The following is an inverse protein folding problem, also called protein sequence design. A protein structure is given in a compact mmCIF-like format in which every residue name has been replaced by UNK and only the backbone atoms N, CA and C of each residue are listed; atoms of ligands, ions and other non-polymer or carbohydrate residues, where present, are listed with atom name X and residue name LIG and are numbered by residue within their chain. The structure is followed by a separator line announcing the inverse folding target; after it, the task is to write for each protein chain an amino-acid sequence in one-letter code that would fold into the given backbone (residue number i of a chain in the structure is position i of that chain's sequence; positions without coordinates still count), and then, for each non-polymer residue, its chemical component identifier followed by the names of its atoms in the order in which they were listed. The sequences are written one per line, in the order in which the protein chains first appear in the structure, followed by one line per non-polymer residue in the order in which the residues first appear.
data_IF_756676257100
#
_entry.id   IF_756676257100
#
_cell.length_a   1.000
_cell.length_b   1.000
_cell.length_c   1.000
_cell.angle_alpha   90.00
_cell.angle_beta   90.00
_cell.angle_gamma   90.00
#
_symmetry.space_group_name_H-M   'P 1'
#
loop_
_entity.id
_entity.type
_entity.pdbx_description
1 polymer ?
#
# COMPACT_ATOMS: atom_id res chain seq x y z
N UNK A 1 -11.97 -28.28 6.54
CA UNK A 1 -11.09 -28.45 5.43
C UNK A 1 -9.85 -28.38 5.49
N UNK A 2 -9.10 -26.65 6.34
CA UNK A 2 -8.23 -26.61 6.08
C UNK A 2 -7.60 -27.02 6.98
N UNK A 3 -7.95 -27.05 8.66
CA UNK A 3 -7.62 -27.70 10.03
C UNK A 3 -7.14 -29.24 9.40
N UNK A 4 -8.23 -29.63 8.96
CA UNK A 4 -8.10 -31.39 8.33
C UNK A 4 -6.74 -31.52 7.71
N UNK A 5 -6.79 -30.47 6.28
CA UNK A 5 -5.66 -30.02 6.02
C UNK A 5 -3.84 -29.94 6.54
N UNK A 6 -4.28 -28.67 7.34
CA UNK A 6 -3.01 -28.85 8.47
C UNK A 6 -2.69 -29.37 8.97
N UNK A 7 -3.73 -30.33 9.50
CA UNK A 7 -3.44 -31.68 10.50
C UNK A 7 -2.92 -32.63 9.85
N UNK A 8 -2.81 -32.85 8.56
CA UNK A 8 -2.60 -33.89 7.65
C UNK A 8 -1.82 -33.86 7.53
N UNK A 9 -0.75 -32.35 7.03
CA UNK A 9 0.36 -32.10 6.57
C UNK A 9 1.24 -31.84 7.87
N UNK A 10 1.00 -31.83 9.11
CA UNK A 10 1.40 -32.06 10.33
C UNK A 10 1.70 -33.51 10.73
N UNK A 11 0.99 -34.72 10.01
CA UNK A 11 1.11 -36.26 9.98
C UNK A 11 2.71 -36.53 8.70
N UNK A 12 3.63 -36.81 10.10
CA UNK A 12 4.71 -37.69 9.30
C UNK A 12 5.77 -36.66 8.59
N UNK A 13 6.10 -36.88 7.35
CA UNK A 13 7.28 -36.04 7.08
C UNK A 13 6.45 -35.39 5.43
N UNK A 14 4.93 -34.91 5.43
CA UNK A 14 4.50 -34.65 4.39
C UNK A 14 4.44 -32.90 4.29
N UNK A 15 4.76 -32.52 5.29
CA UNK A 15 5.52 -30.96 5.32
C UNK A 15 7.14 -31.12 4.46
N UNK A 16 7.88 -31.82 4.81
CA UNK A 16 9.27 -31.94 4.34
C UNK A 16 9.64 -32.32 3.29
N UNK A 17 8.02 -33.34 2.24
CA UNK A 17 7.94 -33.53 1.39
C UNK A 17 7.71 -32.65 0.44
N UNK A 18 6.83 -31.78 0.61
CA UNK A 18 6.40 -30.42 -0.01
C UNK A 18 7.47 -29.53 0.00
N UNK A 19 8.22 -28.97 0.97
CA UNK A 19 9.47 -28.38 0.82
C UNK A 19 10.50 -28.85 0.11
N UNK A 20 10.68 -30.24 -0.16
CA UNK A 20 11.34 -30.97 -1.03
C UNK A 20 11.08 -30.84 -2.71
N UNK A 21 9.76 -30.62 -2.79
CA UNK A 21 9.27 -30.51 -3.87
C UNK A 21 9.14 -29.13 -4.05
N UNK A 22 9.54 -28.08 -3.79
CA UNK A 22 9.48 -26.71 -3.91
C UNK A 22 11.11 -26.48 -3.78
N UNK A 23 11.64 -26.88 -3.60
CA UNK A 23 13.25 -26.52 -3.34
C UNK A 23 13.82 -27.28 -4.89
N UNK A 24 12.83 -28.10 -5.42
CA UNK A 24 13.73 -29.34 -6.78
C UNK A 24 13.09 -27.99 -7.68
N UNK A 25 11.63 -27.20 -7.48
CA UNK A 25 11.68 -26.06 -8.23
C UNK A 25 12.35 -25.20 -8.85
N UNK A 26 12.69 -24.18 -7.41
CA UNK A 26 13.65 -23.49 -7.13
C UNK A 26 15.15 -23.75 -7.38
N UNK A 27 15.43 -25.23 -7.74
CA UNK A 27 16.67 -25.24 -8.77
C UNK A 27 16.66 -25.18 -9.70
N UNK A 28 15.40 -25.66 -10.37
CA UNK A 28 14.91 -26.17 -11.85
C UNK A 28 15.24 -24.41 -12.47
N UNK A 29 14.62 -23.66 -11.38
CA UNK A 29 14.63 -22.04 -11.85
C UNK A 29 15.81 -21.10 -11.82
N UNK A 30 17.18 -22.14 -11.16
CA UNK A 30 18.56 -21.36 -10.83
C UNK A 30 18.06 -20.40 -9.45
N UNK A 31 17.55 -20.36 -9.11
CA UNK A 31 16.98 -19.73 -8.03
C UNK A 31 17.85 -19.68 -6.63
N UNK A 32 17.87 -21.12 -6.80
CA UNK A 32 18.86 -22.09 -5.92
C UNK A 32 19.89 -22.84 -5.76
N UNK A 33 21.40 -22.72 -5.75
CA UNK A 33 22.41 -23.17 -6.09
C UNK A 33 22.70 -24.65 -5.17
N UNK A 34 22.97 -26.08 -6.27
CA UNK A 34 23.14 -27.06 -5.55
C UNK A 34 24.48 -26.93 -4.82
N UNK A 35 24.28 -28.00 -3.93
CA UNK A 35 25.27 -27.99 -2.97
C UNK A 35 26.19 -26.77 -1.88
N UNK A 36 25.50 -26.05 -1.92
CA UNK A 36 25.50 -24.92 -0.97
C UNK A 36 24.90 -24.87 0.12
N UNK A 37 25.47 -24.25 1.33
CA UNK A 37 24.75 -24.35 2.78
C UNK A 37 24.10 -23.02 2.34
N UNK A 38 22.91 -22.61 1.77
CA UNK A 38 22.83 -21.47 1.82
C UNK A 38 21.39 -20.67 2.75
N UNK A 39 22.22 -20.25 3.44
CA UNK A 39 21.29 -19.70 4.88
C UNK A 39 19.93 -18.86 4.04
N UNK A 40 19.01 -19.59 4.85
CA UNK A 40 17.36 -18.41 4.73
C UNK A 40 17.99 -17.19 5.48
N UNK A 41 17.99 -16.48 5.03
CA UNK A 41 18.18 -14.96 5.65
C UNK A 41 16.83 -14.47 6.12
N UNK A 42 16.13 -14.96 5.48
CA UNK A 42 14.60 -15.22 5.81
C UNK A 42 14.43 -14.60 7.37
N UNK A 43 14.13 -13.30 8.03
CA UNK A 43 13.44 -13.18 8.81
C UNK A 43 12.15 -14.15 8.84
N UNK A 44 11.82 -14.67 9.66
CA UNK A 44 10.74 -15.90 9.98
C UNK A 44 9.55 -14.78 10.31
N UNK A 45 9.19 -14.24 8.99
CA UNK A 45 7.91 -13.71 9.13
C UNK A 45 7.00 -14.74 8.68
N UNK A 46 6.41 -15.02 9.78
CA UNK A 46 5.35 -15.98 9.37
C UNK A 46 4.20 -15.13 8.88
N UNK A 47 3.86 -14.15 8.21
CA UNK A 47 2.85 -13.28 7.66
C UNK A 47 2.39 -12.99 8.78
N UNK A 48 1.77 -11.89 8.43
CA UNK A 48 0.55 -11.25 9.44
C UNK A 48 -0.83 -12.03 8.63
N UNK A 49 -1.08 -13.64 8.48
CA UNK A 49 -2.25 -13.83 7.70
C UNK A 49 -3.40 -13.41 8.71
N UNK A 50 -4.45 -12.59 8.90
CA UNK A 50 -5.63 -13.25 8.65
C UNK A 50 -5.83 -14.53 8.06
N UNK A 51 -6.65 -15.78 8.81
CA UNK A 51 -7.00 -16.48 8.07
C UNK A 51 -7.66 -16.23 7.07
N UNK A 52 -7.67 -16.29 5.98
CA UNK A 52 -9.00 -15.91 5.32
C UNK A 52 -10.07 -16.65 4.66
N UNK A 53 -10.79 -15.76 4.79
CA UNK A 53 -12.21 -17.21 4.55
C UNK A 53 -11.52 -17.60 2.73
N UNK A 54 -12.60 -19.32 3.29
CA UNK A 54 -12.72 -20.38 1.77
C UNK A 54 -13.15 -19.06 0.68
N UNK A 55 -13.85 -18.20 0.93
CA UNK A 55 -14.42 -17.34 -0.61
C UNK A 55 -13.34 -16.47 -1.17
N UNK A 56 -12.26 -15.64 0.27
CA UNK A 56 -11.65 -15.14 -0.19
C UNK A 56 -10.05 -15.49 -0.74
N UNK A 57 -9.62 -16.64 -0.29
CA UNK A 57 -8.17 -17.93 -1.02
C UNK A 57 -8.65 -17.43 -2.58
N UNK A 58 -10.10 -17.84 -3.09
CA UNK A 58 -10.38 -18.31 -4.24
C UNK A 58 -10.37 -17.05 -5.30
N UNK A 59 -11.14 -16.16 -4.41
CA UNK A 59 -10.77 -14.82 -5.50
C UNK A 59 -9.76 -14.70 -5.78
N UNK A 60 -8.95 -14.81 -4.59
CA UNK A 60 -7.59 -14.21 -5.10
C UNK A 60 -6.80 -14.93 -5.46
N UNK A 61 -6.99 -16.36 -5.61
CA UNK A 61 -6.21 -17.16 -6.34
C UNK A 61 -6.59 -17.43 -7.81
N UNK A 62 -7.95 -16.92 -8.34
CA UNK A 62 -8.81 -16.68 -8.86
C UNK A 62 -8.23 -15.22 -9.71
N UNK A 63 -7.93 -14.29 -9.26
CA UNK A 63 -7.69 -13.13 -9.95
C UNK A 63 -6.01 -12.74 -9.96
N UNK A 64 -5.11 -13.59 -9.31
CA UNK A 64 -3.52 -13.45 -9.76
C UNK A 64 -3.71 -14.76 -10.80
N UNK A 65 -4.49 -15.60 -10.95
CA UNK A 65 -4.48 -16.84 -11.93
C UNK A 65 -4.63 -15.71 -13.34
N UNK A 66 -5.65 -15.11 -13.57
CA UNK A 66 -5.98 -14.22 -14.50
C UNK A 66 -5.15 -12.93 -14.48
N UNK A 67 -4.34 -12.35 -14.07
CA UNK A 67 -3.41 -11.23 -14.27
C UNK A 67 -2.19 -12.03 -15.12
N UNK A 68 -2.05 -13.06 -14.16
CA UNK A 68 -0.59 -13.78 -14.85
C UNK A 68 -1.15 -14.40 -16.47
N UNK A 69 -2.14 -14.83 -16.99
CA UNK A 69 -2.76 -14.92 -18.11
C UNK A 69 -3.28 -13.81 -18.88
N UNK A 70 -3.88 -12.65 -18.16
CA UNK A 70 -3.39 -11.63 -19.41
C UNK A 70 -2.10 -10.92 -19.33
N UNK A 71 -1.05 -10.78 -18.51
CA UNK A 71 0.41 -10.86 -19.17
C UNK A 71 0.83 -12.29 -19.95
N UNK A 72 0.12 -13.43 -20.06
CA UNK A 72 1.24 -14.13 -20.95
C UNK A 72 0.45 -14.92 -22.28
N UNK A 73 -0.84 -14.90 -22.09
CA UNK A 73 -1.46 -15.45 -23.38
C UNK A 73 -3.32 -14.59 -23.37
N UNK A 74 -3.30 -13.07 -23.33
CA UNK A 74 -4.61 -11.91 -23.05
C UNK A 74 -5.75 -12.73 -23.68
N UNK A 75 -5.02 -13.18 -25.23
CA UNK A 75 -6.77 -13.25 -25.91
C UNK A 75 -7.28 -14.57 -25.52
N UNK A 76 -7.01 -15.18 -24.50
CA UNK A 76 -8.19 -16.33 -23.59
C UNK A 76 -8.63 -16.06 -22.96
N UNK A 77 -8.81 -14.44 -22.54
CA UNK A 77 -9.41 -13.74 -21.81
C UNK A 77 -10.96 -12.92 -22.54
N UNK A 78 -10.58 -12.82 -23.80
CA UNK A 78 -11.50 -12.65 -24.51
C UNK A 78 -12.96 -13.35 -24.09
N UNK A 79 -13.98 -12.30 -23.97
CA UNK A 79 -15.46 -12.83 -23.39
C UNK A 79 -15.62 -13.54 -22.09
N UNK A 80 -14.67 -14.30 -21.41
CA UNK A 80 -14.77 -14.45 -20.41
C UNK A 80 -14.87 -12.93 -19.00
N UNK A 81 -13.69 -11.93 -19.64
CA UNK A 81 -13.28 -10.77 -18.49
C UNK A 81 -14.11 -9.86 -19.33
N UNK A 82 -15.65 -9.89 -19.27
CA UNK A 82 -16.29 -8.64 -19.90
C UNK A 82 -16.25 -7.40 -18.68
N UNK A 83 -16.85 -6.38 -19.06
CA UNK A 83 -16.68 -4.91 -18.73
C UNK A 83 -18.03 -5.46 -16.75
N UNK A 84 -18.98 -6.27 -17.11
CA UNK A 84 -19.77 -6.61 -16.03
C UNK A 84 -18.62 -7.56 -15.07
N UNK A 85 -18.16 -8.56 -15.73
CA UNK A 85 -17.10 -9.09 -14.82
C UNK A 85 -15.83 -7.79 -13.67
N UNK A 86 -15.47 -7.55 -14.32
CA UNK A 86 -14.93 -6.14 -14.20
C UNK A 86 -15.10 -5.12 -13.51
N UNK A 87 -16.65 -5.12 -13.37
CA UNK A 87 -17.13 -4.23 -12.25
C UNK A 87 -17.60 -5.19 -11.18
N UNK A 88 -18.08 -6.63 -11.14
CA UNK A 88 -18.23 -7.55 -9.92
C UNK A 88 -16.66 -7.86 -9.50
N UNK A 89 -15.73 -8.44 -10.05
CA UNK A 89 -14.27 -9.08 -9.50
C UNK A 89 -13.24 -8.54 -9.68
N UNK A 90 -13.24 -7.12 -10.93
CA UNK A 90 -12.09 -6.43 -11.15
C UNK A 90 -11.63 -5.63 -9.64
N UNK A 91 -12.19 -5.23 -9.07
CA UNK A 91 -11.99 -4.57 -7.68
C UNK A 91 -11.25 -5.76 -7.16
N UNK A 92 -10.06 -5.36 -6.42
CA UNK A 92 -9.35 -6.36 -5.62
C UNK A 92 -9.93 -6.75 -4.44
N UNK A 93 -10.44 -8.02 -4.43
CA UNK A 93 -10.77 -7.98 -2.67
C UNK A 93 -10.23 -7.19 -1.83
N UNK A 94 -10.33 -6.01 -1.31
CA UNK A 94 -9.85 -5.23 -0.18
C UNK A 94 -9.97 -6.33 0.67
N UNK A 95 -8.26 -6.51 1.19
CA UNK A 95 -8.56 -7.63 2.93
C UNK A 95 -8.42 -6.27 3.33
N UNK A 96 -9.70 -5.98 3.63
CA UNK A 96 -9.96 -4.89 4.69
C UNK A 96 -9.42 -6.44 5.78
N UNK A 97 -8.31 -6.04 6.62
CA UNK A 97 -7.86 -7.26 8.19
C UNK A 97 -9.17 -6.55 8.82
N UNK A 98 -10.59 -7.35 8.48
CA UNK A 98 -11.88 -7.21 9.71
C UNK A 98 -11.47 -8.29 10.59
N UNK A 99 -10.28 -7.75 11.37
CA UNK A 99 -10.72 -7.94 12.50
C UNK A 99 -11.12 -7.36 13.56
N UNK A 100 -12.60 -7.32 13.94
CA UNK A 100 -13.68 -6.72 14.55
C UNK A 100 -12.57 -5.67 15.11
N UNK A 101 -12.26 -4.43 14.84
CA UNK A 101 -11.63 -3.10 15.95
C UNK A 101 -10.20 -2.85 14.87
N UNK A 102 -10.20 -1.54 15.03
CA UNK A 102 -8.62 -1.15 14.97
C UNK A 102 -7.72 -1.11 15.70
N UNK A 103 -6.60 -1.68 14.81
CA UNK A 103 -5.45 -1.91 16.18
C UNK A 103 -4.44 -1.61 15.12
N UNK A 104 -3.62 -0.83 15.17
CA UNK A 104 -2.16 -0.72 15.04
C UNK A 104 -1.24 -2.10 15.55
N UNK A 105 -0.83 -2.86 15.13
CA UNK A 105 -0.37 -3.94 15.52
C UNK A 105 1.20 -3.93 15.71
N UNK A 106 1.92 -3.90 16.77
CA UNK A 106 3.45 -4.00 16.46
C UNK A 106 3.92 -5.49 16.92
N UNK A 107 4.61 -5.98 15.86
CA UNK A 107 5.47 -7.39 15.67
C UNK A 107 6.38 -7.02 16.29
N UNK A 108 6.71 -7.43 17.50
CA UNK A 108 8.06 -7.66 17.85
C UNK A 108 8.48 -8.89 17.84
N UNK A 109 9.56 -8.67 17.13
CA UNK A 109 10.27 -9.89 16.71
C UNK A 109 11.55 -10.33 18.17
N UNK A 110 11.80 -11.46 17.89
CA UNK A 110 12.62 -11.99 19.40
C UNK A 110 13.48 -12.60 18.24
N UNK A 111 15.09 -12.27 19.03
CA UNK A 111 16.10 -12.74 18.40
C UNK A 111 17.48 -11.45 17.98
N UNK A 112 18.55 -11.55 18.02
CA UNK A 112 20.02 -11.10 18.06
C UNK A 112 19.80 -10.04 17.33
N UNK A 113 18.92 -9.39 16.66
CA UNK A 113 18.97 -8.64 15.87
C UNK A 113 17.20 -7.91 15.82
N UNK A 114 16.53 -8.19 16.58
CA UNK A 114 15.04 -7.70 16.46
C UNK A 114 14.61 -6.26 15.97
N UNK A 115 13.98 -6.22 14.79
CA UNK A 115 13.00 -4.83 14.46
C UNK A 115 12.02 -4.56 14.74
N UNK A 116 11.03 -4.42 15.31
CA UNK A 116 9.66 -4.13 15.17
C UNK A 116 9.11 -3.40 14.47
N UNK A 117 8.25 -4.38 13.93
CA UNK A 117 7.32 -3.95 12.35
C UNK A 117 6.11 -3.23 12.70
N UNK A 118 5.50 -2.37 12.08
CA UNK A 118 4.48 -1.43 12.27
C UNK A 118 3.72 -1.90 10.65
N UNK A 119 2.72 -2.47 11.35
CA UNK A 119 1.45 -2.97 10.07
C UNK A 119 0.28 -1.54 10.72
N UNK A 120 0.11 -0.97 9.55
CA UNK A 120 -1.04 0.34 9.24
C UNK A 120 -2.19 -0.16 8.58
N UNK A 121 -3.02 -0.25 8.78
CA UNK A 121 -4.61 -0.31 7.95
C UNK A 121 -5.08 1.09 8.00
N UNK A 122 -3.93 2.16 8.79
CA UNK A 122 -4.74 3.42 8.68
C UNK A 122 -4.19 4.38 7.37
N UNK A 123 -3.38 3.94 6.59
CA UNK A 123 -2.79 4.77 5.27
C UNK A 123 -3.42 4.38 4.53
N UNK A 124 -4.73 3.39 4.09
CA UNK A 124 -5.39 2.91 3.07
C UNK A 124 -6.02 4.04 2.13
N UNK A 125 -5.27 4.53 1.13
CA UNK A 125 -5.86 5.40 -0.22
C UNK A 125 -7.73 5.51 -0.43
N UNK A 126 -7.82 3.82 -0.15
CA UNK A 126 -9.12 3.50 -0.53
C UNK A 126 -10.34 4.62 0.85
N UNK A 127 -9.78 4.75 1.64
CA UNK A 127 -10.39 6.01 2.93
C UNK A 127 -11.06 6.69 2.16
N UNK A 128 -10.72 7.47 1.05
CA UNK A 128 -11.57 8.31 0.16
C UNK A 128 -12.80 7.91 -0.39
N UNK A 129 -12.72 6.97 -0.75
CA UNK A 129 -14.51 6.70 -1.11
C UNK A 129 -15.27 5.82 0.11
N UNK A 130 -14.23 5.78 1.54
CA UNK A 130 -15.45 5.23 2.75
C UNK A 130 -16.12 6.11 3.48
N UNK A 131 -14.98 7.04 2.66
CA UNK A 131 -15.77 8.35 3.80
C UNK A 131 -15.54 10.04 3.37
N UNK A 132 -16.39 9.83 1.98
CA UNK A 132 -16.70 10.49 0.83
C UNK A 132 -16.50 12.31 1.77
N UNK A 133 -17.43 12.16 2.96
CA UNK A 133 -17.54 13.97 3.80
C UNK A 133 -16.08 14.72 4.11
N UNK A 134 -14.96 13.71 4.10
CA UNK A 134 -13.88 14.28 4.86
C UNK A 134 -13.09 14.72 3.55
N UNK A 135 -13.26 14.78 2.46
CA UNK A 135 -12.81 15.95 1.55
C UNK A 135 -11.21 15.25 1.41
N UNK A 136 -10.92 14.19 1.38
CA UNK A 136 -9.75 13.27 0.46
C UNK A 136 -10.22 13.25 -0.74
N UNK A 137 -8.54 13.08 -1.33
CA UNK A 137 -8.70 13.50 -2.53
C UNK A 137 -7.24 12.76 -3.48
N UNK A 138 -6.50 11.94 -2.66
CA UNK A 138 -5.64 11.20 -3.67
C UNK A 138 -5.89 10.65 -4.51
N UNK A 139 -7.42 10.01 -4.75
CA UNK A 139 -7.42 8.39 -5.92
C UNK A 139 -8.40 9.69 -6.96
N UNK A 140 -9.18 10.38 -6.52
CA UNK A 140 -9.90 11.19 -7.37
C UNK A 140 -9.05 12.66 -8.09
N UNK A 141 -7.94 13.06 -7.32
CA UNK A 141 -7.03 14.02 -8.12
C UNK A 141 -5.45 13.58 -8.39
N UNK A 142 -5.21 12.77 -8.05
CA UNK A 142 -3.51 12.26 -7.84
C UNK A 142 -3.79 10.83 -8.46
N UNK A 143 -4.55 9.89 -8.38
CA UNK A 143 -4.49 8.93 -9.23
C UNK A 143 -5.03 8.19 -10.58
N UNK A 144 -6.40 8.66 -10.06
CA UNK A 144 -7.40 8.23 -11.54
C UNK A 144 -7.74 9.07 -12.48
N UNK A 145 -7.21 10.69 -12.53
CA UNK A 145 -7.47 11.61 -13.51
C UNK A 145 -6.63 11.32 -14.56
N UNK A 146 -7.70 11.60 -15.21
CA UNK A 146 -6.66 11.52 -17.17
C UNK A 146 -5.69 12.31 -17.57
N UNK A 147 -4.82 12.84 -17.97
CA UNK A 147 -3.78 14.04 -18.83
C UNK A 147 -4.47 15.24 -18.70
N UNK A 148 -5.97 15.37 -19.33
CA UNK A 148 -6.65 16.69 -19.65
C UNK A 148 -7.51 16.76 -18.30
N UNK A 149 -7.82 15.71 -17.32
CA UNK A 149 -8.12 16.37 -15.81
C UNK A 149 -7.23 16.87 -14.57
N UNK A 150 -6.06 16.09 -15.07
CA UNK A 150 -4.54 16.46 -14.34
C UNK A 150 -4.38 18.18 -14.76
N UNK A 151 -4.26 18.69 -16.09
CA UNK A 151 -4.14 19.91 -16.43
C UNK A 151 -5.44 20.88 -16.09
N UNK A 152 -6.70 20.56 -15.91
CA UNK A 152 -7.59 21.59 -15.52
C UNK A 152 -7.61 21.50 -13.38
N UNK A 153 -6.87 20.20 -12.92
CA UNK A 153 -6.59 21.16 -11.74
C UNK A 153 -5.27 21.69 -11.63
N UNK A 154 -4.38 21.49 -12.55
CA UNK A 154 -3.35 22.63 -12.76
C UNK A 154 -4.05 24.21 -12.62
N UNK A 155 -4.51 24.55 -13.48
CA UNK A 155 -5.62 25.48 -13.61
C UNK A 155 -6.29 25.73 -12.40
N UNK A 156 -6.67 24.73 -11.87
CA UNK A 156 -7.88 25.37 -10.76
C UNK A 156 -6.59 25.92 -9.55
N UNK A 157 -5.23 25.16 -9.44
CA UNK A 157 -4.54 25.78 -8.71
C UNK A 157 -4.10 27.01 -8.87
N UNK A 158 -3.86 27.10 -10.06
CA UNK A 158 -3.38 28.66 -9.83
C UNK A 158 -4.54 29.29 -10.17
N UNK A 159 -5.67 29.53 -10.03
CA UNK A 159 -6.60 30.27 -9.96
C UNK A 159 -6.95 30.76 -8.09
N UNK A 160 -6.16 29.31 -7.56
CA UNK A 160 -6.20 29.25 -5.44
C UNK A 160 -4.93 30.15 -5.00
N UNK A 161 -4.19 30.53 -6.80
CA UNK A 161 -2.55 30.89 -6.21
C UNK A 161 -2.02 29.97 -5.63
N UNK A 162 -2.09 28.96 -5.74
CA UNK A 162 -1.30 27.65 -5.39
C UNK A 162 -0.27 27.65 -6.97
N UNK A 163 0.76 26.77 -6.46
CA UNK A 163 1.40 26.49 -7.37
C UNK A 163 0.74 25.88 -9.11
N UNK A 164 0.69 26.13 -10.22
CA UNK A 164 0.17 25.86 -11.33
C UNK A 164 0.40 24.62 -11.88
N UNK A 165 0.09 23.32 -11.27
CA UNK A 165 0.96 22.23 -11.18
C UNK A 165 0.01 21.35 -10.92
N UNK A 166 -0.37 19.72 -10.94
CA UNK A 166 -0.68 18.67 -10.84
C UNK A 166 -0.32 17.70 -10.77
N UNK A 167 -0.47 16.58 -10.37
CA UNK A 167 0.77 15.30 -10.54
C UNK A 167 -0.17 14.15 -10.18
N UNK A 168 0.19 13.30 -11.18
CA UNK A 168 -0.61 12.17 -11.21
C UNK A 168 0.49 11.15 -11.14
N UNK A 169 0.69 9.70 -10.09
CA UNK A 169 0.92 8.63 -9.69
C UNK A 169 0.93 7.74 -11.07
N UNK A 170 1.90 7.00 -11.06
CA UNK A 170 1.94 5.95 -12.08
C UNK A 170 1.05 4.80 -12.51
N UNK A 171 0.46 4.50 -11.00
CA UNK A 171 -0.67 3.89 -10.57
C UNK A 171 -1.21 3.63 -9.25
N UNK A 172 -2.50 2.99 -8.68
CA UNK A 172 -2.81 3.19 -7.55
C UNK A 172 -2.11 2.36 -6.48
N UNK A 173 -1.14 1.63 -7.12
CA UNK A 173 0.29 0.73 -6.73
C UNK A 173 0.90 0.83 -6.27
N UNK A 174 1.74 1.95 -7.01
CA UNK A 174 2.78 2.74 -6.65
C UNK A 174 2.76 3.67 -5.77
N UNK A 175 0.92 4.40 -5.35
CA UNK A 175 0.86 5.57 -4.84
C UNK A 175 0.48 5.10 -3.50
N UNK A 176 0.16 3.89 -3.21
CA UNK A 176 -0.06 2.82 -1.78
C UNK A 176 1.23 2.80 -1.37
N UNK A 177 2.33 2.13 -2.08
CA UNK A 177 3.52 1.83 -1.48
C UNK A 177 4.39 3.32 -0.78
N UNK A 178 4.59 3.98 -1.70
CA UNK A 178 4.95 4.94 -1.38
C UNK A 178 4.79 6.09 -0.29
N UNK A 179 3.36 6.10 0.09
CA UNK A 179 2.78 6.71 0.63
C UNK A 179 2.87 5.74 2.15
N UNK A 180 2.91 4.47 2.37
CA UNK A 180 3.58 3.62 3.52
C UNK A 180 5.15 3.70 3.51
N UNK A 181 5.90 3.71 2.64
CA UNK A 181 7.08 3.71 2.65
C UNK A 181 7.37 4.97 3.61
N UNK A 182 6.75 5.97 3.19
CA UNK A 182 7.01 7.61 3.29
C UNK A 182 6.74 7.80 5.30
N UNK A 183 5.74 7.11 5.54
CA UNK A 183 4.94 7.34 6.42
C UNK A 183 6.21 6.06 7.67
N UNK A 184 6.55 4.96 7.16
CA UNK A 184 7.31 4.04 7.78
C UNK A 184 8.49 4.79 8.00
N UNK A 185 9.12 5.44 7.23
CA UNK A 185 10.51 6.06 7.18
C UNK A 185 10.52 7.74 7.90
N UNK A 186 9.08 8.03 8.21
CA UNK A 186 9.12 9.36 9.19
C UNK A 186 8.36 8.93 10.63
N UNK A 187 8.20 7.67 10.75
CA UNK A 187 7.99 7.40 12.28
C UNK A 187 9.07 6.35 12.87
N UNK A 188 9.59 5.24 11.50
CA UNK A 188 10.47 4.11 11.76
C UNK A 188 11.11 4.76 11.25
N UNK A 189 12.66 6.06 11.20
CA UNK A 189 13.75 5.96 10.34
C UNK A 189 14.52 4.95 10.54
N UNK A 190 15.37 4.08 9.71
CA UNK A 190 15.82 2.99 9.66
C UNK A 190 15.49 1.95 10.36
N UNK A 191 14.10 1.51 10.47
CA UNK A 191 13.36 0.61 11.42
C UNK A 191 13.02 0.82 12.69
N UNK A 192 13.66 2.42 13.40
CA UNK A 192 13.65 1.88 14.51
C UNK A 192 12.51 3.30 14.83
N UNK A 193 11.89 3.35 16.34
CA UNK A 193 11.14 4.39 16.42
C UNK A 193 11.17 5.74 16.98
N UNK A 194 10.90 6.62 15.85
CA UNK A 194 11.09 8.11 16.44
C UNK A 194 9.99 8.52 17.33
N UNK A 195 10.33 8.97 18.83
CA UNK A 195 9.88 9.07 19.48
C UNK A 195 8.91 10.83 19.23
N UNK A 196 10.37 11.42 18.97
CA UNK A 196 9.32 12.84 18.26
C UNK A 196 8.66 13.00 17.22
N UNK A 197 8.17 11.94 16.53
CA UNK A 197 7.11 11.93 15.13
C UNK A 197 5.89 11.75 15.66
N UNK A 198 6.33 10.34 16.54
CA UNK A 198 4.67 10.27 17.33
C UNK A 198 4.03 10.90 18.43
N UNK A 199 5.05 11.61 18.99
CA UNK A 199 4.25 13.13 20.27
C UNK A 199 4.19 13.86 19.21
N UNK A 200 4.60 14.11 17.78
CA UNK A 200 4.24 15.57 17.29
C UNK A 200 2.91 15.03 16.82
N UNK A 201 2.84 13.53 16.33
CA UNK A 201 1.35 13.13 15.58
C UNK A 201 -0.08 13.73 16.72
N UNK A 202 0.76 13.51 18.01
CA UNK A 202 -0.20 12.77 18.93
C UNK A 202 -0.76 14.51 19.46
N UNK A 203 0.26 15.58 19.74
CA UNK A 203 0.01 16.65 19.59
C UNK A 203 -0.89 17.59 18.24
N UNK A 204 -0.87 16.82 17.45
CA UNK A 204 -1.34 17.24 16.24
C UNK A 204 -2.99 16.91 16.51
N UNK A 205 -3.07 15.26 16.72
CA UNK A 205 -4.69 14.95 16.91
C UNK A 205 -5.26 15.74 18.18
N UNK A 206 -4.70 15.87 19.04
CA UNK A 206 -4.79 16.18 20.49
C UNK A 206 -5.06 18.28 20.16
N UNK A 207 -4.68 18.71 19.53
CA UNK A 207 -4.82 19.74 19.26
C UNK A 207 -3.77 20.91 20.30
N UNK A 208 -2.76 20.31 20.50
CA UNK A 208 -1.60 20.57 21.51
C UNK A 208 -0.56 21.66 20.37
N UNK A 209 -0.04 22.36 21.33
CA UNK A 209 1.14 23.38 21.32
C UNK A 209 0.90 24.18 19.52
N UNK A 210 1.74 23.85 18.79
CA UNK A 210 1.91 24.44 18.11
C UNK A 210 0.86 24.08 16.55
N UNK A 211 0.01 22.71 17.00
CA UNK A 211 -0.60 22.36 16.41
C UNK A 211 -2.26 22.48 16.60
N UNK A 212 -2.37 23.06 17.41
CA UNK A 212 -3.81 23.57 17.99
C UNK A 212 -4.64 23.95 17.05
N UNK A 213 -4.05 25.39 16.29
CA UNK A 213 -4.89 25.57 14.87
C UNK A 213 -4.32 25.40 13.46
N UNK A 214 -3.92 23.90 13.65
CA UNK A 214 -3.41 23.22 12.52
C UNK A 214 -4.59 22.73 11.51
N UNK A 215 -5.00 22.42 10.70
CA UNK A 215 -5.98 21.54 10.44
C UNK A 215 -5.37 20.23 9.39
N UNK A 216 -4.05 20.25 9.24
CA UNK A 216 -3.20 19.40 8.24
C UNK A 216 -1.48 18.84 9.02
N UNK A 217 -1.35 17.58 8.72
CA UNK A 217 0.00 17.42 9.13
C UNK A 217 0.78 16.81 7.95
N UNK A 218 1.90 17.27 7.29
CA UNK A 218 1.93 17.33 6.38
C UNK A 218 3.61 16.31 6.75
N UNK A 219 3.66 15.05 5.54
CA UNK A 219 4.85 14.66 5.77
C UNK A 219 5.32 14.95 4.12
N UNK A 220 7.13 14.88 4.55
CA UNK A 220 7.69 14.63 3.06
C UNK A 220 8.43 13.22 3.15
N UNK A 221 8.61 12.67 2.23
CA UNK A 221 10.16 11.26 1.89
C UNK A 221 10.30 11.57 0.57
N UNK A 222 10.65 10.34 0.30
CA UNK A 222 11.40 9.58 -1.16
C UNK A 222 10.88 8.36 -1.05
N UNK A 223 11.05 7.91 -2.63
CA UNK A 223 10.97 5.97 -2.53
C UNK A 223 11.81 6.47 -3.88
N UNK A 224 13.07 5.88 -3.43
CA UNK A 224 14.48 5.62 -4.47
C UNK A 224 14.35 4.83 -5.10
N UNK A 225 12.95 3.78 -5.21
CA UNK A 225 13.28 2.21 -5.93
C UNK A 225 12.64 2.69 -7.10
N UNK A 226 12.00 3.93 -7.48
CA UNK A 226 11.30 4.58 -8.64
C UNK A 226 12.34 5.37 -9.00
N UNK A 227 12.98 5.68 -10.00
CA UNK A 227 13.43 7.11 -10.75
C UNK A 227 12.09 8.28 -11.16
N UNK A 228 11.00 7.73 -10.83
CA UNK A 228 9.71 8.84 -11.37
C UNK A 228 8.89 8.27 -10.74
N UNK A 229 8.15 8.37 -9.88
CA UNK A 229 6.46 8.26 -9.33
C UNK A 229 5.54 8.64 -10.44
N UNK A 230 5.21 9.73 -10.90
CA UNK A 230 4.76 9.44 -11.97
C UNK A 230 4.87 11.02 -13.04
N UNK A 231 3.88 11.63 -13.00
CA UNK A 231 3.71 12.86 -14.07
C UNK A 231 3.22 14.26 -13.45
N UNK A 232 3.58 14.99 -13.66
CA UNK A 232 3.74 16.43 -13.16
C UNK A 232 2.96 17.16 -14.62
N UNK A 233 1.86 17.64 -14.34
CA UNK A 233 0.81 17.88 -15.41
C UNK A 233 0.96 20.06 -15.02
N UNK A 234 1.41 20.93 -16.23
CA UNK A 234 1.22 22.38 -15.97
C UNK A 234 0.10 22.66 -16.41
N UNK A 235 -0.36 24.20 -15.87
CA UNK A 235 -1.65 24.70 -15.79
C UNK A 235 -1.55 25.44 -17.56
N UNK A 236 -0.26 25.01 -18.45
CA UNK A 236 0.14 25.67 -19.52
C UNK A 236 -0.26 24.34 -20.61
N UNK A 237 -0.53 23.23 -20.28
CA UNK A 237 -0.30 22.02 -21.01
C UNK A 237 0.35 21.35 -21.02
N UNK A 238 1.90 21.54 -20.42
CA UNK A 238 3.15 20.92 -20.56
C UNK A 238 2.90 19.47 -19.96
N UNK A 239 3.01 18.24 -19.86
CA UNK A 239 4.02 17.62 -18.58
C UNK A 239 5.62 17.37 -18.39
N UNK A 240 5.90 16.62 -17.58
CA UNK A 240 7.09 16.16 -17.07
C UNK A 240 7.10 15.04 -16.00
N UNK A 241 8.14 14.53 -16.11
CA UNK A 241 8.13 13.49 -14.91
C UNK A 241 7.95 13.71 -13.79
N UNK A 242 7.71 13.39 -12.92
CA UNK A 242 7.57 13.74 -11.76
C UNK A 242 9.09 13.18 -11.04
N UNK A 243 9.06 13.68 -9.80
CA UNK A 243 10.60 13.13 -8.51
C UNK A 243 10.21 11.76 -8.07
N UNK A 244 11.19 11.34 -7.11
CA UNK A 244 11.03 10.40 -6.20
C UNK A 244 10.54 10.83 -4.93
N UNK A 245 10.26 12.11 -5.02
CA UNK A 245 9.68 12.74 -3.45
C UNK A 245 8.22 12.46 -3.60
N UNK A 246 7.71 12.67 -1.90
CA UNK A 246 6.44 12.32 -1.98
C UNK A 246 5.55 13.18 -0.43
N UNK A 247 4.66 13.94 -1.42
CA UNK A 247 3.58 14.53 0.11
C UNK A 247 2.59 13.75 0.19
N UNK A 248 3.00 13.28 1.57
CA UNK A 248 1.51 12.79 2.60
C UNK A 248 1.19 14.14 3.72
N UNK A 249 -0.01 14.35 3.42
CA UNK A 249 -0.70 15.03 3.96
C UNK A 249 -2.12 14.10 4.73
N UNK A 250 -1.79 14.25 6.15
CA UNK A 250 -3.00 13.81 7.49
C UNK A 250 -3.85 14.62 8.32
N UNK A 251 -4.98 14.60 7.76
CA UNK A 251 -6.36 15.28 8.04
C UNK A 251 -6.84 14.38 9.36
N UNK A 252 -6.71 15.22 10.51
CA UNK A 252 -7.82 14.75 11.79
C UNK A 252 -9.05 14.14 11.08
N UNK A 253 -9.93 13.35 11.30
CA UNK A 253 -10.58 12.89 11.57
C UNK A 253 -11.51 12.04 12.80
N UNK A 254 -11.95 12.88 13.72
CA UNK A 254 -12.47 12.24 15.24
C UNK A 254 -13.38 11.65 14.93
N UNK A 255 -13.79 10.91 15.62
CA UNK A 255 -15.27 10.07 15.91
C UNK A 255 -15.89 8.83 15.37
N UNK A 256 -14.71 8.81 13.83
CA UNK A 256 -15.18 7.25 12.89
C UNK A 256 -14.34 6.83 13.60
N UNK A 257 -15.11 5.13 13.68
CA UNK A 257 -14.39 4.13 13.95
C UNK A 257 -13.89 3.57 13.07
N UNK A 258 -12.46 3.11 12.87
CA UNK A 258 -11.69 2.80 11.74
C UNK A 258 -10.48 3.26 11.53
N UNK A 259 -10.18 4.57 12.11
CA UNK A 259 -9.01 4.99 11.85
C UNK A 259 -8.48 5.82 13.56
N UNK A 260 -6.80 5.86 13.42
CA UNK A 260 -6.37 6.73 14.36
C UNK A 260 -6.65 7.81 14.82
N UNK A 261 -8.11 8.20 14.25
CA UNK A 261 -8.37 9.86 14.54
C UNK A 261 -7.80 10.75 13.41
N UNK A 262 -6.70 9.96 12.32
CA UNK A 262 -7.11 10.75 10.95
C UNK A 262 -7.22 10.04 9.79
N UNK A 263 -7.00 10.62 8.32
CA UNK A 263 -6.99 9.85 7.06
C UNK A 263 -6.01 10.82 6.44
N UNK A 264 -5.51 9.38 5.28
CA UNK A 264 -4.80 10.34 4.15
C UNK A 264 -5.53 11.25 3.15
N UNK A 265 -5.65 12.71 3.82
CA UNK A 265 -6.30 13.95 3.01
C UNK A 265 -5.83 14.07 1.59
N UNK A 266 -4.62 14.09 1.26
CA UNK A 266 -3.55 13.85 -0.17
C UNK A 266 -2.69 13.38 0.16
N UNK A 267 -2.30 12.14 -0.66
CA UNK A 267 -0.72 12.02 -1.36
C UNK A 267 -0.61 12.55 -2.68
N UNK A 268 0.54 12.59 -3.05
CA UNK A 268 0.64 12.95 -4.46
C UNK A 268 2.80 12.88 -4.57
N UNK A 269 3.27 12.97 -5.70
CA UNK A 269 4.54 12.94 -6.15
C UNK A 269 4.98 14.14 -6.28
N UNK A 270 5.98 14.95 -5.81
CA UNK A 270 6.29 15.54 -6.10
C UNK A 270 7.43 16.03 -7.09
N UNK A 271 7.53 17.31 -8.14
CA UNK A 271 8.23 17.71 -8.92
C UNK A 271 9.67 17.31 -8.72
N UNK A 272 10.52 17.58 -9.43
CA UNK A 272 12.19 17.52 -9.16
C UNK A 272 12.45 18.35 -8.71
#
# INVERSE_FOLDING_TARGET
MLADFRDRLTEGDRADRLLDLALTRLKEAGLVRERTTQRTDSTHVLAAVRDLTRLELITEAVRAALEEVAGTAGHLLDGLVDEEWGRRYGRPVRYDITVDGLHTFYVRAEGPRASDLLVHNCANLSDELAFPSSGAHTLSRHVNPTPQQAIDFAKENERKGLAPISTVWTSQDIAQQAVERVLADYFFPRGKKRTASFDALDNFLNKRGQWRNKAEFPITGSWDLYGSLGTVFKASGGSEAAGNGVRVILKRLPGKKGHEGYIIYTAYPMPK
#
